data_IF_658874919005
#
_entry.id   IF_658874919005
#
_cell.length_a   1.000
_cell.length_b   1.000
_cell.length_c   1.000
_cell.angle_alpha   90.00
_cell.angle_beta   90.00
_cell.angle_gamma   90.00
#
_symmetry.space_group_name_H-M   'P 1'
#
loop_
_entity.id
_entity.type
_entity.pdbx_description
1 polymer ?
#
# COMPACT_ATOMS: atom_id res chain seq x y z
N UNK A 1 -3.83 -17.45 15.25
CA UNK A 1 -3.59 -17.25 13.80
C UNK A 1 -2.92 -15.82 13.65
N UNK A 2 -2.12 -15.92 12.85
CA UNK A 2 -1.27 -14.13 11.95
C UNK A 2 -2.24 -14.13 11.43
N UNK A 3 -2.92 -13.00 11.21
CA UNK A 3 -3.74 -12.57 9.96
C UNK A 3 -2.91 -11.91 8.85
N UNK A 4 -3.66 -12.04 7.96
CA UNK A 4 -2.84 -11.07 6.42
C UNK A 4 -4.49 -10.52 6.01
N UNK A 5 -3.90 -9.39 5.47
CA UNK A 5 -4.86 -8.91 4.55
C UNK A 5 -4.99 -9.70 3.05
N UNK A 6 -5.93 -9.87 3.01
CA UNK A 6 -6.40 -10.12 1.68
C UNK A 6 -6.64 -9.02 0.62
N UNK A 7 -7.28 -8.07 0.98
CA UNK A 7 -7.53 -6.47 -0.03
C UNK A 7 -6.64 -5.76 0.99
N UNK A 8 -6.89 -3.77 0.74
CA UNK A 8 -6.55 -3.00 1.42
C UNK A 8 -7.57 -2.89 2.96
N UNK A 9 -8.73 -3.26 2.35
CA UNK A 9 -9.46 -2.39 3.90
C UNK A 9 -9.45 -3.69 4.78
N UNK A 10 -8.45 -4.63 4.74
CA UNK A 10 -8.28 -5.67 6.00
C UNK A 10 -6.70 -5.11 6.55
N UNK A 11 -6.18 -3.97 6.11
CA UNK A 11 -4.74 -4.07 6.89
C UNK A 11 -4.90 -3.72 8.00
N UNK A 12 -5.91 -2.87 8.28
CA UNK A 12 -5.62 -2.42 9.53
C UNK A 12 -6.33 -3.50 10.95
N UNK A 13 -6.93 -4.04 10.23
CA UNK A 13 -6.89 -6.01 11.11
C UNK A 13 -5.73 -6.89 11.32
N UNK A 14 -5.11 -7.02 10.06
CA UNK A 14 -4.02 -7.59 9.77
C UNK A 14 -2.92 -7.42 10.84
N UNK A 15 -2.66 -6.00 10.83
CA UNK A 15 -1.13 -5.46 11.51
C UNK A 15 -1.50 -5.44 12.93
N UNK A 16 -3.21 -4.94 13.33
CA UNK A 16 -3.29 -5.48 14.96
C UNK A 16 -3.27 -6.77 15.54
N UNK A 17 -3.08 -7.83 14.75
CA UNK A 17 -3.06 -8.96 14.36
C UNK A 17 -1.50 -9.73 14.76
N UNK A 18 -0.97 -9.22 13.90
CA UNK A 18 0.71 -9.76 13.35
C UNK A 18 1.72 -8.29 13.97
N UNK A 19 1.82 -8.11 15.12
CA UNK A 19 2.91 -7.69 15.85
C UNK A 19 4.35 -7.45 14.71
N UNK A 20 4.57 -8.47 14.17
CA UNK A 20 5.99 -8.70 13.61
C UNK A 20 5.31 -8.09 12.15
N UNK A 21 4.68 -7.94 11.66
CA UNK A 21 4.53 -7.39 10.54
C UNK A 21 4.26 -5.60 10.55
N UNK A 22 3.35 -5.39 11.77
CA UNK A 22 3.81 -3.96 12.06
C UNK A 22 5.07 -3.66 12.51
N UNK A 23 5.83 -4.26 13.41
CA UNK A 23 7.08 -3.49 13.61
C UNK A 23 7.83 -3.50 12.60
N UNK A 24 7.80 -4.19 11.18
CA UNK A 24 8.61 -4.65 10.06
C UNK A 24 8.18 -3.02 9.22
N UNK A 25 6.69 -2.69 9.22
CA UNK A 25 6.37 -1.53 8.27
C UNK A 25 6.59 -0.35 9.39
N UNK A 26 6.64 -0.40 10.38
CA UNK A 26 7.26 0.91 11.26
C UNK A 26 8.66 1.25 11.10
N UNK A 27 9.73 0.25 11.08
CA UNK A 27 10.67 -0.10 10.59
C UNK A 27 11.21 0.65 9.17
N UNK A 28 10.18 0.48 8.29
CA UNK A 28 10.02 0.88 6.92
C UNK A 28 9.95 2.32 6.59
N UNK A 29 9.11 2.88 7.13
CA UNK A 29 7.83 3.97 6.73
C UNK A 29 9.22 4.91 6.97
N UNK A 30 9.97 5.43 7.64
CA UNK A 30 10.65 6.51 8.41
C UNK A 30 11.86 6.52 7.36
N UNK A 31 12.35 5.50 6.63
CA UNK A 31 13.63 5.62 5.90
C UNK A 31 12.86 5.77 4.24
N UNK A 32 12.28 5.49 3.88
CA UNK A 32 11.34 5.53 2.28
C UNK A 32 10.91 6.86 2.13
N UNK A 33 11.42 7.71 0.96
CA UNK A 33 10.26 8.81 -0.20
C UNK A 33 9.26 8.06 0.20
N UNK A 34 8.16 9.52 0.00
CA UNK A 34 6.93 9.47 -0.45
C UNK A 34 6.80 10.65 -1.17
N UNK A 35 6.74 10.24 -2.87
CA UNK A 35 6.81 10.73 -3.99
C UNK A 35 5.71 11.51 -4.55
N UNK A 36 5.61 12.05 -5.56
CA UNK A 36 4.50 12.70 -5.90
C UNK A 36 4.17 14.38 -5.81
N UNK A 37 3.33 14.94 -6.43
CA UNK A 37 2.79 16.30 -6.79
C UNK A 37 1.92 16.52 -5.29
N UNK A 38 1.33 15.23 -4.71
CA UNK A 38 0.52 15.71 -3.64
C UNK A 38 1.14 15.78 -2.32
N UNK A 39 2.30 15.42 -2.12
CA UNK A 39 3.21 15.65 -0.74
C UNK A 39 4.18 16.97 -1.06
N UNK A 40 4.39 17.30 -2.59
CA UNK A 40 5.30 18.79 -2.54
C UNK A 40 5.05 19.71 -2.09
N UNK A 41 6.01 19.93 -1.28
CA UNK A 41 6.13 21.66 -0.75
C UNK A 41 6.09 21.71 1.08
N UNK A 42 7.08 22.57 1.15
CA UNK A 42 6.67 22.73 2.50
C UNK A 42 7.21 21.31 3.36
N UNK A 43 6.24 21.29 4.33
CA UNK A 43 6.51 19.82 5.45
C UNK A 43 5.09 18.91 5.08
N UNK A 44 4.65 18.91 3.95
CA UNK A 44 3.68 17.65 3.32
C UNK A 44 4.09 16.62 3.03
N UNK A 45 5.10 16.07 2.64
CA UNK A 45 6.01 14.81 2.82
C UNK A 45 5.73 13.87 4.36
N UNK A 46 6.29 15.29 5.28
CA UNK A 46 6.69 14.35 6.38
C UNK A 46 5.41 14.46 7.16
N UNK A 47 4.15 15.56 6.63
CA UNK A 47 3.26 15.40 7.46
C UNK A 47 1.98 14.27 6.72
N UNK A 48 2.76 14.13 5.94
CA UNK A 48 1.77 12.26 5.26
C UNK A 48 2.53 11.40 5.69
N UNK A 49 3.81 11.26 5.87
CA UNK A 49 4.56 10.29 6.86
C UNK A 49 3.79 10.27 8.35
N UNK A 50 3.67 11.46 8.89
CA UNK A 50 3.09 10.75 10.83
C UNK A 50 1.77 10.45 10.27
N UNK A 51 1.05 11.03 9.29
CA UNK A 51 -0.46 10.41 9.30
C UNK A 51 -0.33 8.57 9.11
N UNK A 52 0.82 8.23 8.04
CA UNK A 52 0.91 7.04 8.01
C UNK A 52 1.30 6.14 9.12
N UNK A 53 2.34 6.82 10.07
CA UNK A 53 3.04 6.38 11.01
C UNK A 53 1.92 6.13 11.93
N UNK A 54 0.54 7.33 12.05
CA UNK A 54 -0.14 6.51 13.07
C UNK A 54 -1.49 5.36 12.77
N UNK A 55 -1.36 5.55 10.99
CA UNK A 55 -2.27 4.60 11.09
C UNK A 55 -1.32 2.77 11.56
N UNK A 56 -0.58 3.08 10.87
CA UNK A 56 0.33 1.64 10.74
C UNK A 56 0.66 1.45 12.68
N UNK A 57 0.37 2.13 13.29
CA UNK A 57 0.55 2.18 15.05
C UNK A 57 -0.86 1.66 15.47
N UNK A 58 -2.06 1.91 14.40
CA UNK A 58 -3.36 1.30 15.18
C UNK A 58 -3.82 2.41 15.64
N UNK A 59 -3.22 3.58 15.50
CA UNK A 59 -4.03 5.01 16.81
C UNK A 59 -5.00 6.00 15.86
N UNK A 60 -4.91 5.33 14.71
CA UNK A 60 -6.37 6.07 13.80
C UNK A 60 -6.41 4.94 12.84
N UNK A 61 -7.87 5.01 12.23
CA UNK A 61 -8.09 4.38 11.09
C UNK A 61 -8.76 5.37 9.46
N UNK A 62 -8.36 4.89 8.37
CA UNK A 62 -8.65 5.14 6.80
C UNK A 62 -9.07 6.70 7.19
N UNK A 63 -10.69 6.36 7.75
CA UNK A 63 -10.99 7.72 7.74
C UNK A 63 -11.01 9.18 8.81
N UNK A 64 -10.30 9.14 9.54
CA UNK A 64 -9.26 9.82 9.64
C UNK A 64 -8.47 10.06 9.13
N UNK A 65 -7.81 8.86 9.20
CA UNK A 65 -5.83 9.78 8.02
C UNK A 65 -6.67 9.86 6.87
N UNK A 66 -7.75 9.91 6.37
CA UNK A 66 -8.25 10.99 5.11
C UNK A 66 -8.49 12.74 5.35
N UNK A 67 -9.22 12.43 6.95
CA UNK A 67 -9.19 14.00 7.51
C UNK A 67 -8.13 14.63 7.51
N UNK A 68 -7.07 13.78 8.16
CA UNK A 68 -6.02 14.22 8.43
C UNK A 68 -5.20 14.99 7.41
N UNK A 69 -5.21 14.25 6.31
CA UNK A 69 -4.72 14.95 4.99
C UNK A 69 -5.30 16.09 4.54
N UNK A 70 -6.43 15.94 4.45
CA UNK A 70 -7.19 17.36 4.05
C UNK A 70 -6.88 18.75 5.25
N UNK A 71 -6.62 18.26 6.59
CA UNK A 71 -6.27 19.61 7.73
C UNK A 71 -4.95 19.70 7.16
N UNK A 72 -3.73 18.57 7.09
CA UNK A 72 -2.10 18.51 7.24
C UNK A 72 -1.34 18.83 6.26
N UNK A 73 -2.23 18.53 5.71
CA UNK A 73 -1.48 18.82 3.52
C UNK A 73 -2.94 19.67 2.82
N UNK A 74 -3.17 20.62 3.45
CA UNK A 74 -4.41 21.59 3.10
C UNK A 74 -3.42 22.20 0.94
N UNK A 75 -4.68 22.03 0.04
CA UNK A 75 -4.56 21.94 -1.39
C UNK A 75 -4.16 23.24 -2.06
N UNK A 76 -4.29 24.28 -0.90
CA UNK A 76 -4.17 25.89 -0.80
C UNK A 76 -2.50 25.85 -0.76
N UNK A 77 -1.62 25.41 0.05
CA UNK A 77 -0.48 24.83 0.51
C UNK A 77 0.33 23.96 -0.60
N UNK A 78 -0.23 23.64 -1.79
CA UNK A 78 0.95 22.99 -2.59
C UNK A 78 1.33 23.95 -3.94
N UNK A 79 2.61 23.54 -4.50
CA UNK A 79 2.83 24.58 -5.52
C UNK A 79 1.69 23.96 -6.52
N UNK A 80 1.17 22.53 -6.91
CA UNK A 80 0.36 22.58 -7.50
C UNK A 80 -1.27 22.11 -7.17
N UNK A 81 -1.04 23.57 -7.03
CA UNK A 81 -2.86 23.81 -6.23
C UNK A 81 -4.07 23.93 -6.92
N UNK A 82 -3.68 24.41 -8.84
CA UNK A 82 -4.32 24.53 -9.34
C UNK A 82 -4.55 22.98 -10.66
N UNK A 83 -3.93 22.55 -10.04
CA UNK A 83 -3.96 20.92 -11.00
C UNK A 83 -4.76 20.14 -10.71
N UNK A 84 -6.29 19.78 -11.16
CA UNK A 84 -7.44 19.30 -10.84
C UNK A 84 -7.29 17.52 -11.13
N UNK A 85 -5.83 17.31 -11.44
CA UNK A 85 -5.92 15.66 -11.96
C UNK A 85 -4.82 15.55 -10.56
N UNK A 86 -4.05 16.32 -10.06
CA UNK A 86 -2.87 16.28 -8.92
C UNK A 86 -4.54 16.27 -7.90
N UNK A 87 -5.28 16.67 -7.98
CA UNK A 87 -6.08 17.00 -6.47
C UNK A 87 -7.75 16.61 -7.41
N UNK A 88 -7.72 15.81 -7.38
CA UNK A 88 -8.99 15.71 -7.61
C UNK A 88 -9.89 15.39 -6.66
N UNK A 89 -11.46 14.98 -6.59
CA UNK A 89 -12.16 15.21 -5.53
C UNK A 89 -11.57 14.08 -4.22
N UNK A 90 -11.05 12.99 -4.41
CA UNK A 90 -10.46 11.73 -3.57
C UNK A 90 -9.36 12.00 -3.00
N UNK A 91 -8.59 12.96 -3.90
CA UNK A 91 -7.08 12.74 -3.77
C UNK A 91 -6.56 12.49 -2.46
N UNK A 92 -7.31 12.53 -1.52
CA UNK A 92 -6.70 12.47 0.02
C UNK A 92 -6.99 10.86 0.08
N UNK A 93 -8.04 10.57 -0.12
CA UNK A 93 -8.45 8.97 0.36
C UNK A 93 -7.32 8.32 -0.52
N UNK A 94 -7.20 8.76 -2.01
CA UNK A 94 -6.14 8.29 -3.15
C UNK A 94 -4.37 8.16 -2.20
N UNK A 95 -4.61 9.14 -2.06
CA UNK A 95 -3.24 9.16 -1.22
C UNK A 95 -2.31 8.34 -0.43
N UNK A 96 -3.30 8.28 0.82
CA UNK A 96 -3.54 7.59 1.87
C UNK A 96 -3.46 5.64 1.53
N UNK A 97 -4.68 5.73 0.43
CA UNK A 97 -5.01 4.25 0.10
C UNK A 97 -3.40 3.66 -0.76
N UNK A 98 -3.22 4.56 -1.65
CA UNK A 98 -1.67 3.86 -2.03
C UNK A 98 -0.48 3.66 -1.25
N UNK A 99 -0.27 4.99 -0.07
CA UNK A 99 0.38 4.59 0.33
C UNK A 99 0.77 3.49 1.67
N UNK A 100 -0.80 3.15 2.29
CA UNK A 100 -1.00 2.14 3.20
C UNK A 100 -0.59 0.79 2.12
N UNK A 101 -1.19 0.73 1.07
CA UNK A 101 -0.69 -0.65 0.28
C UNK A 101 0.21 -0.59 -0.04
N UNK A 102 0.76 -0.11 -0.04
CA UNK A 102 2.74 0.16 -0.51
C UNK A 102 3.63 -0.21 0.68
N UNK A 103 2.94 0.66 1.71
CA UNK A 103 3.76 0.01 2.95
C UNK A 103 3.51 -1.42 3.89
N UNK A 104 2.01 -1.45 3.05
CA UNK A 104 1.78 -3.06 3.22
C UNK A 104 2.31 -4.25 2.87
N UNK A 105 2.25 -3.75 1.55
CA UNK A 105 2.87 -4.79 0.89
C UNK A 105 4.16 -4.82 0.40
N UNK A 106 5.19 -3.57 1.29
CA UNK A 106 6.68 -4.16 1.30
C UNK A 106 6.85 -5.04 2.89
N UNK A 107 6.05 -4.34 3.84
CA UNK A 107 6.64 -5.24 5.13
C UNK A 107 5.94 -6.71 4.68
N UNK A 108 4.53 -6.78 4.24
CA UNK A 108 4.47 -8.57 4.07
C UNK A 108 5.31 -9.24 3.34
N UNK A 109 5.99 -8.61 2.25
CA UNK A 109 7.17 -9.44 1.37
C UNK A 109 8.38 -10.02 2.22
N UNK A 110 8.42 -9.10 2.89
CA UNK A 110 9.91 -9.00 4.56
C UNK A 110 9.41 -10.06 4.89
N UNK A 111 8.47 -9.98 5.90
CA UNK A 111 7.65 -10.63 6.58
C UNK A 111 7.59 -12.22 5.89
N UNK A 112 7.05 -12.47 4.65
CA UNK A 112 7.34 -14.17 4.33
C UNK A 112 8.36 -14.18 4.22
N UNK A 113 8.97 -13.43 3.51
CA UNK A 113 10.71 -14.14 3.27
C UNK A 113 11.11 -15.01 4.73
N UNK A 114 11.15 -13.79 6.05
CA UNK A 114 11.14 -14.20 7.42
C UNK A 114 10.89 -15.65 7.84
N UNK A 115 9.57 -15.83 7.22
CA UNK A 115 8.49 -17.05 7.55
C UNK A 115 9.66 -18.12 6.22
N UNK A 116 10.47 -17.75 5.75
CA UNK A 116 10.94 -19.11 4.83
C UNK A 116 10.37 -19.00 3.82
N UNK A 117 9.17 -18.31 3.12
CA UNK A 117 8.26 -18.17 1.65
C UNK A 117 9.36 -17.52 0.84
N UNK A 118 9.41 -18.21 -0.83
CA UNK A 118 10.09 -17.46 -1.48
C UNK A 118 8.95 -17.41 -2.42
N UNK A 119 7.84 -17.46 -2.34
CA UNK A 119 7.17 -17.18 -2.98
C UNK A 119 5.47 -16.59 -1.73
N UNK A 120 4.74 -15.56 -3.06
CA UNK A 120 3.03 -15.45 -2.17
C UNK A 120 2.46 -15.66 -3.46
N UNK A 121 1.34 -15.69 -2.74
CA UNK A 121 -0.08 -15.29 -3.28
C UNK A 121 -0.37 -14.20 -2.99
N UNK A 122 -1.56 -13.36 -4.48
CA UNK A 122 -2.13 -12.45 -4.99
C UNK A 122 -3.38 -12.81 -4.92
N UNK A 123 -4.45 -12.35 -3.96
CA UNK A 123 -5.55 -12.53 -3.87
C UNK A 123 -6.25 -11.76 -4.44
N UNK A 124 -7.70 -12.13 -5.68
CA UNK A 124 -8.42 -11.59 -5.89
C UNK A 124 -9.47 -10.70 -4.72
N UNK A 125 -9.37 -9.08 -5.13
CA UNK A 125 -10.06 -8.09 -4.42
C UNK A 125 -11.17 -7.88 -5.20
N UNK A 126 -12.27 -7.85 -3.47
CA UNK A 126 -13.55 -7.92 -4.02
C UNK A 126 -13.92 -6.18 -4.47
N UNK A 127 -12.58 -5.45 -4.62
CA UNK A 127 -12.79 -3.83 -4.96
C UNK A 127 -11.71 -3.46 -6.21
N UNK A 128 -11.19 -4.62 -6.62
CA UNK A 128 -10.35 -4.43 -7.87
C UNK A 128 -11.28 -3.86 -8.95
N UNK A 129 -10.51 -3.25 -9.59
CA UNK A 129 -10.53 -2.89 -11.15
C UNK A 129 -10.34 -4.02 -12.08
N UNK A 130 -11.12 -4.24 -12.59
CA UNK A 130 -10.69 -5.45 -13.77
C UNK A 130 -10.17 -5.20 -14.82
N UNK A 131 -10.21 -4.00 -15.37
CA UNK A 131 -9.40 -3.41 -16.29
C UNK A 131 -7.73 -3.36 -16.01
N UNK A 132 -7.68 -3.11 -14.85
CA UNK A 132 -6.08 -2.72 -14.19
C UNK A 132 -5.11 -3.87 -14.81
N UNK A 133 -3.83 -3.24 -14.66
CA UNK A 133 -2.59 -4.43 -15.52
C UNK A 133 -2.86 -5.29 -14.06
N UNK A 134 -2.64 -4.70 -12.63
CA UNK A 134 -2.38 -5.72 -11.62
C UNK A 134 -3.07 -6.22 -11.43
N UNK A 135 -4.69 -6.45 -11.97
CA UNK A 135 -5.61 -7.82 -11.74
C UNK A 135 -5.50 -8.30 -12.84
N UNK A 136 -5.47 -8.16 -14.30
CA UNK A 136 -4.96 -8.93 -15.32
C UNK A 136 -3.65 -9.63 -14.88
N UNK A 137 -3.19 -9.17 -14.21
CA UNK A 137 -1.23 -10.02 -14.86
C UNK A 137 -1.00 -10.07 -13.31
N UNK A 138 -1.66 -10.53 -12.35
CA UNK A 138 -0.69 -10.54 -10.60
C UNK A 138 -2.22 -11.03 -9.94
N UNK A 139 -3.51 -11.11 -10.29
CA UNK A 139 -4.00 -11.46 -8.97
C UNK A 139 -4.75 -12.52 -9.47
N UNK A 140 -4.99 -13.84 -8.58
CA UNK A 140 -5.54 -15.01 -8.49
C UNK A 140 -3.90 -15.80 -9.03
N UNK A 141 -3.22 -15.18 -8.40
CA UNK A 141 -2.14 -16.01 -8.96
C UNK A 141 -0.55 -16.38 -7.68
N UNK A 142 -0.05 -17.06 -7.94
CA UNK A 142 1.95 -17.59 -7.32
C UNK A 142 2.74 -16.79 -7.47
N UNK A 143 3.48 -15.95 -6.89
CA UNK A 143 4.56 -14.76 -7.22
C UNK A 143 5.63 -15.18 -6.26
N UNK A 144 6.90 -15.12 -7.48
CA UNK A 144 8.17 -14.87 -6.40
C UNK A 144 8.07 -13.92 -5.83
N UNK A 145 8.62 -13.59 -4.58
CA UNK A 145 8.55 -12.48 -3.61
C UNK A 145 9.78 -11.25 -4.25
N UNK A 146 10.91 -11.99 -4.28
CA UNK A 146 11.90 -10.88 -4.71
C UNK A 146 11.65 -10.14 -6.37
N UNK A 147 11.59 -10.77 -7.19
CA UNK A 147 11.00 -10.02 -8.16
C UNK A 147 10.17 -9.02 -8.22
N UNK A 148 9.17 -9.18 -7.27
CA UNK A 148 8.27 -7.85 -6.90
C UNK A 148 8.59 -7.21 -5.75
N UNK A 149 9.23 -7.85 -4.75
CA UNK A 149 9.67 -6.59 -3.71
C UNK A 149 10.85 -5.65 -4.52
N UNK A 150 11.65 -6.04 -5.42
CA UNK A 150 12.11 -5.23 -6.15
C UNK A 150 11.76 -4.26 -7.47
N UNK A 151 10.82 -4.59 -7.97
CA UNK A 151 9.82 -3.79 -8.52
C UNK A 151 9.41 -2.59 -7.41
N UNK A 152 8.82 -3.37 -6.69
CA UNK A 152 8.00 -1.83 -5.47
C UNK A 152 8.94 -1.13 -5.15
N UNK A 153 10.47 -1.38 -4.65
CA UNK A 153 10.78 -0.61 -4.47
C UNK A 153 11.56 0.60 -5.32
N UNK A 154 11.89 -0.21 -6.85
CA UNK A 154 12.41 0.64 -7.97
C UNK A 154 11.34 1.70 -7.99
N UNK A 155 10.09 1.28 -7.99
CA UNK A 155 8.83 1.89 -8.66
C UNK A 155 8.56 3.72 -7.48
N UNK A 156 8.65 2.76 -6.00
CA UNK A 156 8.32 3.88 -5.24
C UNK A 156 9.10 4.88 -4.02
N UNK A 157 10.65 3.93 -4.38
CA UNK A 157 11.98 4.87 -3.48
C UNK A 157 12.73 5.01 -4.65
N UNK A 158 12.87 4.73 -6.16
CA UNK A 158 13.77 5.48 -7.37
C UNK A 158 13.01 6.29 -7.94
N UNK A 159 11.31 6.30 -7.78
CA UNK A 159 10.74 6.79 -9.11
C UNK A 159 10.83 6.67 -10.77
N UNK A 160 10.77 5.37 -10.66
CA UNK A 160 11.31 4.80 -11.69
C UNK A 160 10.12 3.40 -12.58
N UNK A 161 8.75 4.84 -12.86
CA UNK A 161 7.36 3.85 -13.13
C UNK A 161 7.64 3.34 -14.44
N UNK A 162 8.62 2.96 -15.29
CA UNK A 162 8.88 2.27 -16.35
C UNK A 162 8.92 0.51 -16.18
N UNK A 163 9.18 0.23 -14.94
CA UNK A 163 9.04 -0.84 -14.12
C UNK A 163 7.86 -1.82 -14.47
N UNK A 164 7.91 -3.50 -14.62
CA UNK A 164 7.26 -4.10 -15.08
C UNK A 164 6.30 -4.21 -13.59
N UNK A 165 4.68 -4.59 -13.91
CA UNK A 165 3.82 -4.30 -12.87
C UNK A 165 3.93 -4.80 -11.53
N UNK A 166 3.74 -4.56 -10.43
CA UNK A 166 3.88 -4.89 -9.17
C UNK A 166 2.60 -4.22 -8.15
N UNK A 167 2.53 -4.19 -7.10
CA UNK A 167 1.73 -4.17 -6.45
C UNK A 167 2.36 -3.54 -5.13
N UNK A 168 1.63 -1.72 -4.76
CA UNK A 168 0.26 -1.37 -5.56
C UNK A 168 1.01 -1.16 -7.10
N UNK A 169 -0.23 -1.09 -8.15
CA UNK A 169 0.50 -0.49 -9.74
C UNK A 169 -0.11 1.27 -9.62
N UNK A 170 -1.01 1.20 -9.07
CA UNK A 170 -1.91 2.88 -9.39
C UNK A 170 -2.14 2.84 -8.02
N UNK A 171 -2.54 4.40 -7.95
CA UNK A 171 -3.02 5.06 -6.48
C UNK A 171 -4.62 4.09 -5.75
N UNK A 172 -5.46 3.23 -6.64
CA UNK A 172 -6.42 2.49 -6.78
C UNK A 172 -6.53 1.12 -7.03
N UNK A 173 -4.90 1.10 -6.68
CA UNK A 173 -4.77 -0.83 -6.32
C UNK A 173 -5.17 -1.34 -5.02
N UNK A 174 -5.31 -2.43 -4.84
CA UNK A 174 -6.01 -2.86 -3.78
C UNK A 174 -5.91 -4.34 -3.00
N UNK A 175 -4.92 -4.75 -4.02
CA UNK A 175 -3.88 -6.60 -4.17
C UNK A 175 -3.15 -6.15 -3.18
N UNK A 176 -3.07 -7.14 -2.09
CA UNK A 176 -2.54 -7.63 -1.07
C UNK A 176 -1.67 -9.01 -0.88
N UNK A 177 -0.09 -8.98 -0.79
CA UNK A 177 0.08 -10.78 -0.85
C UNK A 177 -0.20 -11.17 0.49
N UNK A 178 0.01 -12.51 0.27
CA UNK A 178 -0.73 -13.68 1.52
C UNK A 178 0.54 -14.72 1.25
N UNK A 179 0.30 -15.51 2.60
CA UNK A 179 1.27 -17.20 1.89
C UNK A 179 0.67 -17.68 0.95
N UNK A 180 1.18 -18.23 0.50
CA UNK A 180 0.73 -19.48 -0.55
C UNK A 180 -0.21 -20.36 -0.27
N UNK A 181 -0.26 -20.98 0.73
CA UNK A 181 -0.73 -22.13 1.46
C UNK A 181 -2.36 -21.61 1.71
N UNK A 182 -2.43 -20.28 1.99
CA UNK A 182 -3.64 -19.55 2.47
C UNK A 182 -4.54 -19.47 1.04
N UNK A 183 -3.90 -19.83 -0.42
CA UNK A 183 -4.57 -19.45 -1.66
C UNK A 183 -5.64 -20.88 -1.59
N UNK A 184 -5.78 -21.41 -1.06
CA UNK A 184 -7.00 -22.68 -1.35
C UNK A 184 -8.38 -22.43 -0.97
N UNK A 185 -8.11 -21.60 0.29
CA UNK A 185 -9.51 -21.16 0.37
C UNK A 185 -10.44 -19.94 0.08
N UNK A 186 -9.66 -18.92 -1.03
CA UNK A 186 -10.34 -18.56 -1.72
C UNK A 186 -11.04 -19.04 -3.06
N UNK A 187 -10.83 -20.16 -3.80
CA UNK A 187 -11.27 -21.06 -4.00
C UNK A 187 -12.77 -21.92 -4.01
N UNK A 188 -13.16 -21.92 -2.96
CA UNK A 188 -14.58 -22.12 -2.25
C UNK A 188 -15.28 -20.97 -2.38
N UNK A 189 -15.18 -19.57 -2.81
CA UNK A 189 -16.34 -18.73 -2.54
C UNK A 189 -16.47 -18.19 -3.90
N UNK A 190 -17.12 -18.67 -4.92
CA UNK A 190 -17.42 -18.44 -5.96
C UNK A 190 -18.48 -19.24 -6.55
#
# INVERSE_FOLDING_TARGET
MTQWASHYLEIPEAIRSNDALQTQIADIIPGRPIYGKRVEGGDREQNARDILIDFFDCKIEYQEAYKRVLQELPRRESPHSHDNNTFSSDWNEALIRMQAVRFYNHGAFLQLKELGYSECYIPHSPHENRGSECTRKLAGGTWEIDPLLNRLKERYDNENYDTPVTIPSRPNCTHTPIPPDMAEDDSQSR
#
